data_IF_760665471248
#
_entry.id   IF_760665471248
#
_cell.length_a   1.000
_cell.length_b   1.000
_cell.length_c   1.000
_cell.angle_alpha   90.00
_cell.angle_beta   90.00
_cell.angle_gamma   90.00
#
_symmetry.space_group_name_H-M   'P 1'
#
loop_
_entity.id
_entity.type
_entity.pdbx_description
1 polymer ?
#
# COMPACT_ATOMS: atom_id res chain seq x y z
N UNK A 1 -17.43 -22.01 -1.37
CA UNK A 1 -17.71 -20.25 -1.12
C UNK A 1 -19.05 -20.24 -1.06
N UNK A 2 -19.28 -19.12 -0.59
CA UNK A 2 -20.57 -18.99 -0.13
C UNK A 2 -20.97 -17.12 -0.26
N UNK A 3 -21.69 -16.97 -0.46
CA UNK A 3 -22.54 -15.53 -0.91
C UNK A 3 -23.69 -15.52 0.20
N UNK A 4 -24.03 -14.92 1.16
CA UNK A 4 -25.03 -14.82 2.52
C UNK A 4 -25.54 -13.45 1.81
N UNK A 5 -27.02 -13.26 2.43
CA UNK A 5 -28.12 -11.86 2.22
C UNK A 5 -28.15 -11.84 3.57
N UNK A 6 -28.51 -10.99 4.45
CA UNK A 6 -28.84 -10.53 5.31
C UNK A 6 -29.93 -10.02 5.56
N UNK A 7 -31.20 -10.67 5.46
CA UNK A 7 -33.25 -10.16 5.25
C UNK A 7 -33.55 -8.85 5.78
N UNK A 8 -32.56 -8.89 7.21
CA UNK A 8 -32.98 -7.38 7.94
C UNK A 8 -32.54 -6.04 7.63
N UNK A 9 -31.11 -6.45 6.86
CA UNK A 9 -30.76 -5.10 6.00
C UNK A 9 -31.40 -4.99 4.74
N UNK A 10 -31.86 -5.90 4.40
CA UNK A 10 -31.93 -5.98 2.47
C UNK A 10 -32.87 -5.13 2.56
N UNK A 11 -33.13 -4.13 1.84
CA UNK A 11 -34.15 -3.12 1.45
C UNK A 11 -34.49 -2.97 -0.41
N UNK A 12 -34.42 -4.83 -0.57
CA UNK A 12 -34.62 -5.08 -1.86
C UNK A 12 -34.21 -4.36 -3.61
N UNK A 13 -33.32 -3.15 -3.41
CA UNK A 13 -33.49 -2.25 -4.42
C UNK A 13 -32.85 -2.95 -5.40
N UNK A 14 -32.63 -4.27 -5.73
CA UNK A 14 -31.98 -4.60 -6.40
C UNK A 14 -30.12 -4.28 -7.26
N UNK A 15 -29.74 -3.45 -7.05
CA UNK A 15 -28.38 -2.85 -7.47
C UNK A 15 -27.83 -4.12 -7.54
N UNK A 16 -27.39 -5.11 -6.24
CA UNK A 16 -26.72 -5.97 -6.37
C UNK A 16 -26.75 -7.27 -7.56
N UNK A 17 -28.38 -7.11 -7.65
CA UNK A 17 -28.36 -8.50 -8.87
C UNK A 17 -28.05 -7.44 -9.99
N UNK A 18 -28.09 -5.98 -10.59
CA UNK A 18 -27.79 -5.24 -11.50
C UNK A 18 -26.46 -5.52 -11.92
N UNK A 19 -25.40 -5.56 -10.95
CA UNK A 19 -23.99 -5.01 -10.64
C UNK A 19 -23.31 -6.42 -11.24
N UNK A 20 -23.78 -7.51 -10.50
CA UNK A 20 -23.54 -9.06 -10.38
C UNK A 20 -23.33 -9.67 -12.00
N UNK A 21 -21.88 -9.78 -12.25
CA UNK A 21 -21.26 -9.90 -13.60
C UNK A 21 -21.90 -11.36 -14.28
N UNK A 22 -22.50 -12.49 -13.35
CA UNK A 22 -22.82 -13.87 -13.74
C UNK A 22 -24.58 -13.70 -13.62
N UNK A 23 -24.81 -12.63 -13.62
CA UNK A 23 -26.73 -12.27 -13.47
C UNK A 23 -26.90 -11.87 -14.87
N UNK A 24 -26.24 -11.13 -15.66
CA UNK A 24 -26.11 -10.39 -17.05
C UNK A 24 -25.92 -11.54 -18.10
N UNK A 25 -27.21 -12.05 -19.24
CA UNK A 25 -27.46 -12.63 -19.90
C UNK A 25 -27.81 -12.59 -20.73
N UNK A 26 -26.73 -13.01 -22.64
CA UNK A 26 -27.36 -12.60 -23.79
C UNK A 26 -28.83 -13.07 -23.98
N UNK A 27 -29.36 -14.31 -23.35
CA UNK A 27 -30.16 -14.99 -23.50
C UNK A 27 -31.33 -15.07 -22.57
N UNK A 28 -32.42 -15.10 -22.60
CA UNK A 28 -33.45 -15.31 -21.97
C UNK A 28 -33.59 -16.33 -21.26
N UNK A 29 -34.40 -16.42 -20.14
CA UNK A 29 -34.58 -17.71 -19.16
C UNK A 29 -33.76 -18.77 -18.67
N UNK A 30 -32.39 -18.03 -18.47
CA UNK A 30 -31.35 -18.31 -17.39
C UNK A 30 -31.42 -18.68 -15.44
N UNK A 31 -31.28 -19.43 -14.73
CA UNK A 31 -30.67 -19.54 -13.45
C UNK A 31 -29.83 -17.96 -13.34
N UNK A 32 -30.45 -16.87 -12.38
CA UNK A 32 -29.74 -15.69 -12.16
C UNK A 32 -29.43 -16.27 -10.57
N UNK A 33 -28.03 -15.61 -9.76
CA UNK A 33 -26.95 -16.12 -8.82
C UNK A 33 -27.54 -14.96 -7.80
N UNK A 34 -28.34 -13.60 -8.13
CA UNK A 34 -29.00 -12.76 -7.37
C UNK A 34 -30.30 -12.56 -8.27
N UNK A 35 -31.08 -12.82 -7.22
CA UNK A 35 -33.01 -12.41 -8.34
C UNK A 35 -33.77 -11.60 -7.22
N UNK A 36 -34.34 -11.16 -7.80
CA UNK A 36 -35.87 -9.80 -6.52
C UNK A 36 -36.58 -10.37 -7.17
N UNK A 37 -37.27 -11.40 -5.90
CA UNK A 37 -38.42 -11.79 -5.06
C UNK A 37 -39.12 -11.56 -4.32
N UNK A 38 -40.90 -11.17 -4.29
CA UNK A 38 -41.20 -10.36 -3.52
C UNK A 38 -40.64 -9.24 -2.78
N UNK A 39 -39.74 -8.42 -3.80
CA UNK A 39 -39.43 -6.88 -3.36
C UNK A 39 -38.32 -7.48 -2.65
N UNK A 40 -37.66 -8.73 -2.26
CA UNK A 40 -36.11 -9.17 -1.84
C UNK A 40 -35.36 -10.03 -2.56
N UNK A 41 -34.28 -8.98 -2.33
CA UNK A 41 -32.66 -10.23 -2.51
C UNK A 41 -32.98 -11.64 -2.40
N UNK A 42 -32.33 -12.87 -3.53
CA UNK A 42 -32.14 -13.99 -3.06
C UNK A 42 -31.02 -14.21 -3.66
N UNK A 43 -30.95 -15.21 -3.07
CA UNK A 43 -29.01 -15.48 -3.57
C UNK A 43 -29.03 -16.75 -4.26
N UNK A 44 -28.78 -17.40 -5.01
CA UNK A 44 -28.47 -18.67 -5.37
C UNK A 44 -27.33 -19.77 -5.07
N UNK A 45 -26.42 -18.73 -4.86
CA UNK A 45 -25.24 -19.59 -4.75
C UNK A 45 -23.97 -20.65 -5.66
N UNK A 46 -25.24 -21.04 -6.20
CA UNK A 46 -24.79 -22.12 -7.76
C UNK A 46 -23.67 -21.44 -8.93
N UNK A 47 -23.50 -20.28 -8.74
CA UNK A 47 -22.54 -19.39 -10.34
C UNK A 47 -21.92 -18.62 -9.69
N UNK A 48 -21.71 -18.50 -7.99
CA UNK A 48 -21.21 -17.58 -7.37
C UNK A 48 -19.86 -17.43 -7.79
N UNK A 49 -19.12 -16.62 -8.59
CA UNK A 49 -17.39 -16.72 -9.34
C UNK A 49 -16.13 -15.95 -7.71
N UNK A 50 -16.75 -15.18 -6.83
CA UNK A 50 -16.07 -14.74 -5.90
C UNK A 50 -15.80 -13.43 -6.24
N UNK A 51 -16.32 -12.65 -7.04
CA UNK A 51 -15.77 -10.98 -7.50
C UNK A 51 -16.09 -10.19 -6.22
N UNK A 52 -17.23 -10.26 -5.57
CA UNK A 52 -17.49 -9.44 -4.63
C UNK A 52 -18.24 -8.25 -5.18
N UNK A 53 -18.77 -8.08 -6.55
CA UNK A 53 -19.36 -6.80 -6.38
C UNK A 53 -20.55 -6.22 -6.42
N UNK A 54 -21.33 -7.88 -6.08
CA UNK A 54 -22.01 -7.82 -5.24
C UNK A 54 -22.43 -7.09 -3.94
N UNK A 55 -21.72 -7.10 -3.21
CA UNK A 55 -21.50 -6.66 -1.43
C UNK A 55 -20.79 -5.14 -2.21
N UNK A 56 -20.51 -5.10 -2.56
CA UNK A 56 -19.44 -3.28 -2.72
C UNK A 56 -20.35 -2.47 -3.36
N UNK A 57 -21.50 -3.10 -4.05
CA UNK A 57 -22.87 -2.60 -4.92
C UNK A 57 -24.25 -2.29 -3.85
N UNK A 58 -24.08 -2.91 -2.56
CA UNK A 58 -24.94 -3.08 -1.42
C UNK A 58 -25.00 -1.46 -0.35
N UNK A 59 -25.51 -0.66 -0.72
CA UNK A 59 -25.73 0.79 0.33
C UNK A 59 -25.84 0.02 1.59
N UNK A 60 -26.69 -0.59 2.20
CA UNK A 60 -27.12 -1.45 2.84
C UNK A 60 -26.33 -2.14 3.88
N UNK A 61 -25.43 -2.65 2.98
CA UNK A 61 -24.02 -3.67 3.16
C UNK A 61 -24.91 -5.06 3.71
N UNK A 62 -26.24 -5.21 3.04
CA UNK A 62 -27.06 -6.45 3.33
C UNK A 62 -26.15 -8.05 2.70
N UNK A 63 -25.23 -7.75 1.71
CA UNK A 63 -24.90 -8.90 0.95
C UNK A 63 -23.09 -9.37 1.79
N UNK A 64 -23.01 -10.93 2.18
CA UNK A 64 -21.29 -10.80 2.60
C UNK A 64 -20.91 -12.04 1.80
N UNK A 65 -19.46 -11.92 1.13
CA UNK A 65 -18.86 -12.97 0.58
C UNK A 65 -17.82 -14.12 1.25
N UNK A 66 -17.87 -15.16 1.47
CA UNK A 66 -17.20 -16.11 2.32
C UNK A 66 -16.71 -16.90 0.99
N UNK A 67 -15.44 -16.68 1.05
CA UNK A 67 -14.42 -17.31 0.29
C UNK A 67 -13.69 -18.47 0.48
N UNK A 68 -13.72 -19.96 -0.23
CA UNK A 68 -13.46 -20.84 0.57
C UNK A 68 -11.88 -20.79 1.12
N UNK A 69 -11.49 -21.33 2.46
CA UNK A 69 -10.17 -20.96 2.61
C UNK A 69 -9.36 -22.46 2.39
N UNK A 70 -8.02 -21.76 1.64
CA UNK A 70 -7.45 -22.88 1.15
C UNK A 70 -7.15 -23.91 2.47
N UNK A 71 -6.57 -25.65 1.97
CA UNK A 71 -6.30 -26.44 2.83
C UNK A 71 -4.88 -26.52 3.52
N UNK A 72 -4.21 -25.12 3.31
CA UNK A 72 -2.67 -25.23 3.70
C UNK A 72 -2.80 -24.40 4.80
N UNK A 73 -4.33 -24.12 5.54
CA UNK A 73 -4.07 -23.21 6.87
C UNK A 73 -3.23 -24.11 7.85
N UNK A 74 -3.36 -25.52 8.38
CA UNK A 74 -3.00 -26.24 9.20
C UNK A 74 -1.67 -25.89 9.40
N UNK A 75 -1.03 -26.11 7.88
CA UNK A 75 1.04 -25.75 7.63
C UNK A 75 1.28 -24.34 8.01
N UNK A 76 0.32 -23.51 8.46
CA UNK A 76 0.76 -21.70 8.51
C UNK A 76 0.31 -22.02 10.02
N UNK A 77 -0.45 -22.47 10.57
CA UNK A 77 -0.21 -22.44 12.26
C UNK A 77 1.13 -22.90 13.07
N UNK A 78 1.44 -23.87 12.25
CA UNK A 78 3.01 -24.01 12.96
C UNK A 78 3.97 -22.93 12.97
N UNK A 79 3.45 -22.66 11.37
CA UNK A 79 4.72 -21.14 11.13
C UNK A 79 3.82 -19.75 11.94
N UNK A 80 2.99 -19.46 12.30
CA UNK A 80 2.52 -18.97 13.43
C UNK A 80 3.06 -19.00 14.92
N UNK A 81 3.01 -19.85 15.15
CA UNK A 81 3.72 -20.26 16.57
C UNK A 81 5.06 -20.28 16.53
N UNK A 82 5.93 -20.80 15.73
CA UNK A 82 7.61 -20.30 15.35
C UNK A 82 7.66 -18.70 15.45
N UNK A 83 6.93 -18.01 14.42
CA UNK A 83 7.41 -16.80 15.03
C UNK A 83 6.72 -15.71 15.49
N UNK A 84 5.34 -16.10 16.50
CA UNK A 84 5.09 -15.51 17.96
C UNK A 84 6.50 -15.73 18.86
N UNK A 85 7.12 -17.62 19.20
CA UNK A 85 7.65 -17.81 19.86
C UNK A 85 9.16 -16.58 19.24
N UNK A 86 9.16 -16.24 17.80
CA UNK A 86 10.63 -15.44 17.48
C UNK A 86 10.34 -13.69 18.07
N UNK A 87 9.09 -13.60 17.59
CA UNK A 87 8.54 -12.58 18.39
C UNK A 87 8.75 -11.66 20.01
N UNK A 88 8.35 -12.70 20.87
CA UNK A 88 8.41 -12.57 22.00
C UNK A 88 9.50 -12.71 22.62
N UNK A 89 10.66 -13.48 21.61
CA UNK A 89 12.38 -13.03 21.83
C UNK A 89 12.55 -11.67 21.43
N UNK A 90 12.08 -11.09 20.31
CA UNK A 90 12.55 -10.16 20.08
C UNK A 90 11.57 -8.30 20.63
N UNK A 91 10.64 -9.01 21.15
CA UNK A 91 10.26 -8.06 22.16
C UNK A 91 10.80 -7.44 23.41
N UNK A 92 11.32 -8.67 24.37
CA UNK A 92 12.33 -8.60 25.06
C UNK A 92 14.02 -8.04 25.07
N UNK A 93 14.26 -7.87 23.96
CA UNK A 93 15.54 -7.72 23.85
C UNK A 93 15.10 -5.63 23.13
N UNK A 94 14.83 -5.21 23.96
CA UNK A 94 15.13 -3.35 23.52
C UNK A 94 15.91 -2.72 22.79
N UNK A 95 15.84 -2.39 21.62
CA UNK A 95 17.25 -1.92 21.26
C UNK A 95 16.78 -0.53 20.92
N UNK A 96 17.18 0.33 21.63
CA UNK A 96 17.21 2.17 21.62
C UNK A 96 18.48 2.38 20.84
N UNK A 97 17.77 3.03 19.57
CA UNK A 97 18.76 3.67 18.52
C UNK A 97 19.75 4.58 18.83
N UNK A 98 20.89 4.37 19.39
CA UNK A 98 22.03 5.42 19.88
C UNK A 98 22.43 6.92 18.41
N UNK A 99 22.94 7.80 19.35
CA UNK A 99 22.89 9.27 18.84
C UNK A 99 24.19 9.04 17.81
N UNK A 100 24.95 8.31 18.01
CA UNK A 100 26.15 8.09 16.78
C UNK A 100 26.05 7.23 15.89
N UNK A 101 25.09 6.46 15.62
CA UNK A 101 25.00 6.18 14.17
C UNK A 101 24.36 7.12 13.11
N UNK A 102 23.91 8.50 13.62
CA UNK A 102 23.82 9.63 12.50
C UNK A 102 25.05 10.27 12.54
N UNK A 103 26.41 9.97 13.13
CA UNK A 103 27.36 10.67 12.45
C UNK A 103 28.15 9.33 11.82
N UNK A 104 27.81 8.37 11.64
CA UNK A 104 28.29 7.82 10.41
C UNK A 104 27.43 7.67 9.42
N UNK A 105 26.13 8.19 9.31
CA UNK A 105 25.79 8.79 7.35
C UNK A 105 26.33 9.59 7.50
N UNK A 106 26.60 11.12 8.10
CA UNK A 106 27.12 11.94 7.42
C UNK A 106 28.15 11.36 6.53
N UNK A 107 29.25 10.62 6.84
CA UNK A 107 30.13 10.57 6.05
C UNK A 107 30.40 10.00 5.03
N UNK A 108 29.32 9.05 4.49
CA UNK A 108 29.40 8.12 3.46
C UNK A 108 28.78 7.94 2.27
N UNK A 109 28.99 9.21 1.48
CA UNK A 109 28.71 9.26 0.01
C UNK A 109 28.84 7.75 -0.82
N UNK A 110 28.98 6.80 -0.18
CA UNK A 110 29.33 5.55 -1.13
C UNK A 110 28.58 3.81 -1.01
N UNK A 111 28.33 3.08 -1.79
CA UNK A 111 27.55 2.08 -1.83
C UNK A 111 27.86 1.18 -0.71
N UNK A 112 26.93 0.66 0.19
CA UNK A 112 27.29 -0.17 1.15
C UNK A 112 28.06 -1.91 1.06
N UNK A 113 29.46 -0.77 1.87
CA UNK A 113 30.39 -2.27 1.80
C UNK A 113 30.39 -2.93 2.65
N UNK A 114 30.82 -4.24 2.37
CA UNK A 114 30.62 -5.46 3.22
C UNK A 114 31.41 -4.95 5.49
N UNK A 115 32.55 -3.80 5.19
CA UNK A 115 32.75 -3.78 6.53
C UNK A 115 32.44 -2.24 7.19
N UNK A 116 30.77 -2.22 6.55
CA UNK A 116 30.30 -1.10 7.03
C UNK A 116 29.13 -2.34 7.75
N UNK A 117 28.18 -3.08 7.12
CA UNK A 117 27.76 -3.70 7.49
C UNK A 117 28.72 -4.74 8.63
N UNK A 118 29.58 -5.04 8.61
CA UNK A 118 30.42 -5.44 9.73
C UNK A 118 30.85 -4.32 11.09
N UNK A 119 30.64 -3.27 10.67
CA UNK A 119 30.75 -2.06 11.94
C UNK A 119 29.27 -2.14 12.82
N UNK A 120 28.44 -2.13 11.85
CA UNK A 120 27.13 -1.89 12.58
C UNK A 120 26.72 -3.56 12.92
N UNK A 121 27.60 -4.60 12.96
CA UNK A 121 27.34 -5.54 13.61
C UNK A 121 28.15 -5.74 14.75
N UNK A 122 29.23 -4.96 14.90
CA UNK A 122 30.23 -5.18 15.99
C UNK A 122 30.03 -4.09 17.13
N UNK A 123 29.42 -3.25 16.80
CA UNK A 123 29.12 -2.01 17.59
C UNK A 123 27.85 -2.63 18.50
N UNK A 124 27.28 -3.38 18.24
CA UNK A 124 26.04 -3.25 19.36
C UNK A 124 25.12 -4.87 19.75
N UNK A 125 24.78 -5.02 21.15
CA UNK A 125 24.09 -6.14 21.04
C UNK A 125 23.49 -6.98 20.00
N UNK A 126 23.55 -7.28 19.06
CA UNK A 126 22.64 -8.30 18.07
C UNK A 126 23.16 -9.60 18.57
N UNK A 127 22.02 -10.35 18.65
CA UNK A 127 22.15 -11.96 19.12
C UNK A 127 23.05 -12.21 17.93
N UNK A 128 24.73 -12.90 18.29
CA UNK A 128 25.08 -13.64 17.66
C UNK A 128 24.39 -14.87 16.70
N UNK A 129 23.88 -15.53 16.85
CA UNK A 129 22.89 -16.60 16.80
C UNK A 129 22.21 -15.78 15.42
N UNK A 130 21.53 -15.06 15.10
CA UNK A 130 21.06 -14.28 13.90
C UNK A 130 22.20 -13.65 13.14
N UNK A 131 23.10 -13.09 13.69
CA UNK A 131 24.36 -12.62 12.29
C UNK A 131 24.92 -13.85 12.01
N UNK A 132 25.12 -14.94 12.82
CA UNK A 132 25.67 -16.14 12.33
C UNK A 132 24.65 -16.92 11.41
N UNK A 133 23.22 -16.73 11.46
CA UNK A 133 21.96 -17.53 10.32
C UNK A 133 22.24 -16.27 9.44
N UNK A 134 22.30 -15.02 9.88
CA UNK A 134 22.60 -14.27 8.20
C UNK A 134 23.29 -14.76 7.23
N UNK A 135 24.91 -14.87 8.03
CA UNK A 135 25.71 -15.06 7.33
C UNK A 135 25.86 -16.44 6.94
N UNK A 136 25.78 -17.64 7.31
CA UNK A 136 25.43 -18.76 6.77
C UNK A 136 24.52 -18.88 5.66
N UNK A 137 23.32 -18.07 5.69
CA UNK A 137 22.74 -17.98 4.51
C UNK A 137 23.50 -17.64 3.83
N UNK A 138 23.98 -16.16 3.66
CA UNK A 138 24.28 -15.65 2.95
C UNK A 138 25.79 -16.76 1.88
N UNK A 139 26.73 -17.22 3.19
CA UNK A 139 27.53 -18.08 2.55
C UNK A 139 27.25 -19.16 1.59
N UNK A 140 25.93 -19.95 2.02
CA UNK A 140 25.37 -20.80 1.16
C UNK A 140 24.57 -20.64 -0.26
N UNK A 141 23.75 -19.00 -0.15
CA UNK A 141 22.96 -18.84 -1.21
C UNK A 141 23.69 -18.20 -2.25
N UNK A 142 25.10 -17.63 -2.02
CA UNK A 142 25.49 -16.84 -2.88
C UNK A 142 24.99 -15.63 -3.16
N UNK A 143 23.96 -15.39 -2.91
CA UNK A 143 23.53 -13.45 -3.50
C UNK A 143 22.40 -13.26 -2.12
N UNK A 144 22.26 -11.98 -1.91
CA UNK A 144 21.41 -11.92 -0.92
C UNK A 144 19.60 -11.60 -1.38
N UNK A 145 19.86 -11.61 -2.51
CA UNK A 145 18.47 -11.36 -3.16
C UNK A 145 17.53 -12.97 -3.27
N UNK A 146 18.67 -13.60 -3.05
CA UNK A 146 17.89 -15.25 -3.24
C UNK A 146 17.12 -15.73 -1.88
N UNK A 147 18.06 -14.47 -0.32
CA UNK A 147 16.99 -14.44 0.28
C UNK A 147 16.04 -14.11 0.76
N UNK A 148 15.64 -13.13 0.33
CA UNK A 148 14.46 -12.54 -0.42
C UNK A 148 13.44 -13.08 -1.14
N UNK A 149 13.95 -13.58 -2.08
CA UNK A 149 13.24 -14.69 -3.03
C UNK A 149 12.28 -15.85 -2.32
N UNK A 150 13.07 -16.59 -1.69
CA UNK A 150 12.78 -17.69 -0.99
C UNK A 150 11.60 -16.97 0.28
N UNK A 151 12.08 -16.24 0.96
CA UNK A 151 11.26 -15.84 2.36
C UNK A 151 10.07 -15.24 1.99
N UNK A 152 10.29 -14.23 0.88
CA UNK A 152 9.14 -13.51 0.68
C UNK A 152 8.47 -13.67 -0.84
N UNK A 153 9.63 -13.83 -1.79
CA UNK A 153 8.36 -13.59 -3.04
C UNK A 153 7.89 -15.24 -2.92
N UNK A 154 8.79 -16.25 -3.21
CA UNK A 154 7.81 -17.75 -3.41
C UNK A 154 7.01 -18.13 -2.40
N UNK A 155 7.03 -17.28 -1.33
CA UNK A 155 5.69 -17.61 -0.01
C UNK A 155 4.83 -17.01 -0.15
N UNK A 156 4.72 -16.48 -1.44
CA UNK A 156 3.73 -14.82 -2.07
C UNK A 156 3.42 -13.82 -1.02
N UNK A 157 4.36 -13.73 -0.15
CA UNK A 157 4.24 -12.28 0.68
C UNK A 157 4.79 -11.22 -0.06
N UNK A 158 5.49 -11.25 -0.98
CA UNK A 158 5.44 -9.57 -1.76
C UNK A 158 4.48 -8.83 -2.41
N UNK A 159 4.40 -7.35 -1.54
CA UNK A 159 3.66 -6.48 -2.03
C UNK A 159 3.63 -5.55 -3.56
N UNK A 160 4.91 -6.27 -3.98
CA UNK A 160 4.96 -5.85 -5.47
C UNK A 160 4.94 -4.06 -5.21
N UNK A 161 5.41 -3.68 -4.10
CA UNK A 161 5.71 -1.93 -3.74
C UNK A 161 6.94 -1.31 -4.83
N UNK A 162 7.76 -2.24 -5.30
CA UNK A 162 8.89 -2.02 -6.47
C UNK A 162 10.34 -1.35 -5.66
N UNK A 163 10.29 -1.60 -4.00
CA UNK A 163 11.37 -1.19 -3.30
C UNK A 163 12.71 -1.33 -3.71
N UNK A 164 12.76 -2.74 -3.69
CA UNK A 164 14.15 -3.85 -4.45
C UNK A 164 14.14 -3.40 -5.61
N UNK A 165 13.89 -2.78 -6.38
CA UNK A 165 14.21 -2.28 -7.41
C UNK A 165 15.23 -1.05 -7.52
N UNK A 166 14.13 -0.24 -6.75
CA UNK A 166 14.99 1.09 -7.01
C UNK A 166 16.37 1.31 -5.74
N UNK A 167 16.42 0.29 -5.08
CA UNK A 167 17.19 0.06 -3.80
C UNK A 167 18.49 -1.26 -4.59
N UNK A 168 18.32 -1.61 -5.25
CA UNK A 168 19.67 -2.32 -6.07
C UNK A 168 20.53 -1.27 -7.21
N UNK A 169 21.63 -1.43 -6.58
CA UNK A 169 22.71 -0.59 -6.66
C UNK A 169 23.64 -0.67 -7.64
N UNK A 170 23.00 -1.91 -8.08
CA UNK A 170 23.86 -2.65 -9.08
C UNK A 170 22.94 -2.50 -10.44
N UNK A 171 21.58 -2.34 -10.29
CA UNK A 171 20.43 -2.26 -11.00
C UNK A 171 20.04 -3.53 -11.70
N UNK A 172 20.12 -4.54 -11.53
CA UNK A 172 20.17 -5.62 -11.69
C UNK A 172 18.40 -6.43 -11.45
N UNK A 173 17.85 -5.68 -10.51
CA UNK A 173 16.65 -5.97 -10.41
C UNK A 173 15.23 -5.65 -10.80
N UNK A 174 14.82 -6.62 -12.21
CA UNK A 174 13.69 -5.95 -12.71
C UNK A 174 12.04 -6.51 -12.18
N UNK A 175 11.05 -6.06 -12.21
CA UNK A 175 9.92 -6.63 -12.29
C UNK A 175 9.15 -7.22 -13.66
N UNK A 176 9.13 -8.73 -13.72
CA UNK A 176 9.03 -9.70 -14.94
C UNK A 176 7.62 -10.02 -14.46
N UNK A 177 6.66 -10.11 -15.41
CA UNK A 177 5.19 -10.77 -14.74
C UNK A 177 4.96 -10.34 -13.55
N UNK A 178 4.95 -9.43 -12.78
CA UNK A 178 4.61 -9.02 -11.47
C UNK A 178 5.24 -9.54 -10.54
N UNK A 179 6.50 -10.15 -10.75
CA UNK A 179 7.34 -10.92 -9.84
C UNK A 179 9.13 -10.10 -10.15
N UNK A 180 9.38 -9.36 -8.80
CA UNK A 180 10.81 -9.05 -8.98
C UNK A 180 11.97 -10.35 -8.99
N UNK A 181 12.63 -10.28 -10.10
CA UNK A 181 13.57 -11.01 -10.36
C UNK A 181 15.03 -10.72 -10.66
N UNK A 182 15.94 -11.10 -10.61
CA UNK A 182 17.55 -10.92 -11.21
C UNK A 182 17.69 -10.75 -12.76
N UNK A 183 18.05 -9.52 -13.24
CA UNK A 183 18.26 -9.88 -14.42
C UNK A 183 19.68 -9.70 -14.97
N UNK A 184 21.13 -10.14 -13.92
CA UNK A 184 22.21 -9.54 -14.27
C UNK A 184 22.56 -10.19 -13.04
N UNK A 185 23.89 -9.52 -12.62
CA UNK A 185 25.18 -10.17 -11.53
C UNK A 185 24.63 -9.01 -9.72
N UNK A 186 24.22 -10.02 -9.07
CA UNK A 186 23.98 -9.39 -7.95
C UNK A 186 25.40 -9.27 -6.88
N UNK A 187 25.50 -7.64 -6.83
CA UNK A 187 26.76 -7.44 -5.73
C UNK A 187 26.90 -7.79 -4.55
N UNK A 188 25.57 -8.22 -3.91
CA UNK A 188 25.93 -8.75 -2.71
C UNK A 188 25.63 -7.47 -1.08
N UNK A 189 25.05 -6.17 -1.92
CA UNK A 189 24.96 -5.31 -0.62
C UNK A 189 24.09 -5.17 0.24
N UNK A 190 23.01 -6.01 0.26
CA UNK A 190 21.93 -6.03 1.08
C UNK A 190 20.64 -5.54 0.93
N UNK A 191 21.11 -4.26 0.49
CA UNK A 191 19.85 -3.22 0.65
C UNK A 191 18.54 -3.09 0.51
N UNK A 192 18.00 -4.35 -0.94
CA UNK A 192 16.83 -3.99 -1.07
C UNK A 192 16.44 -5.54 -0.19
N UNK A 193 16.65 -6.23 0.46
CA UNK A 193 16.28 -6.97 1.65
C UNK A 193 16.19 -6.47 3.06
N UNK A 194 17.09 -5.18 3.34
CA UNK A 194 16.82 -4.24 4.93
C UNK A 194 15.86 -3.13 4.35
N UNK A 195 15.40 -3.20 3.14
CA UNK A 195 14.28 -1.68 2.59
C UNK A 195 13.12 -2.46 2.52
N UNK A 196 12.86 -3.56 2.22
CA UNK A 196 11.59 -4.91 2.48
C UNK A 196 10.59 -4.61 3.03
N UNK A 197 9.67 -3.64 3.11
CA UNK A 197 9.11 -3.48 3.94
C UNK A 197 8.26 -5.16 4.67
N UNK A 198 8.69 -6.36 3.96
CA UNK A 198 8.23 -7.42 4.79
C UNK A 198 8.93 -8.60 5.35
N UNK A 199 10.53 -8.07 5.81
CA UNK A 199 11.34 -8.26 6.23
C UNK A 199 11.36 -7.68 7.76
N UNK A 200 10.90 -6.62 8.11
CA UNK A 200 10.84 -6.12 9.35
C UNK A 200 12.14 -5.64 10.29
N UNK A 201 12.97 -6.21 9.41
CA UNK A 201 14.12 -5.94 9.61
C UNK A 201 14.93 -4.30 10.21
N UNK A 202 14.18 -3.03 9.16
CA UNK A 202 13.96 -1.70 9.83
C UNK A 202 12.78 -1.08 10.25
N UNK A 203 13.17 -0.71 11.30
CA UNK A 203 12.04 -0.36 12.25
C UNK A 203 11.67 1.55 11.22
N UNK A 204 10.45 1.66 11.03
CA UNK A 204 10.02 2.74 10.40
C UNK A 204 10.87 4.25 10.26
N UNK A 205 11.53 4.63 9.65
CA UNK A 205 11.54 6.41 9.67
C UNK A 205 11.25 7.41 10.99
N UNK A 206 11.87 8.05 11.97
CA UNK A 206 11.05 8.25 12.67
C UNK A 206 10.13 9.43 12.43
N UNK A 207 8.97 8.83 12.44
CA UNK A 207 7.82 9.43 11.59
C UNK A 207 6.97 10.27 12.65
N UNK A 208 7.10 10.92 13.77
CA UNK A 208 6.24 11.53 14.01
C UNK A 208 4.82 12.50 13.24
N UNK A 209 3.84 11.95 13.74
CA UNK A 209 2.99 12.76 13.02
C UNK A 209 1.62 13.31 13.77
N UNK A 210 1.37 14.29 13.82
CA UNK A 210 -0.13 15.38 14.13
C UNK A 210 -0.92 14.79 12.91
N UNK A 211 -2.62 14.29 13.10
CA UNK A 211 -3.32 13.78 12.38
C UNK A 211 -4.13 14.39 12.27
N UNK A 212 -4.86 15.42 11.15
CA UNK A 212 -5.20 16.37 11.06
C UNK A 212 -6.43 16.03 9.89
N UNK A 213 -7.75 15.39 10.25
CA UNK A 213 -8.61 14.78 9.13
C UNK A 213 -9.88 15.41 8.53
N UNK A 214 -9.82 15.89 7.42
CA UNK A 214 -10.50 16.31 6.75
C UNK A 214 -11.18 15.92 5.24
N UNK A 215 -12.37 16.54 5.29
CA UNK A 215 -13.26 16.40 3.86
C UNK A 215 -12.78 17.11 2.85
N UNK A 216 -12.27 16.73 1.40
CA UNK A 216 -11.94 17.82 0.47
C UNK A 216 -12.52 17.58 -0.64
N UNK A 217 -12.29 18.40 -1.69
CA UNK A 217 -12.72 18.52 -2.87
C UNK A 217 -12.35 19.77 -3.95
N UNK A 218 -11.75 19.29 -5.26
CA UNK A 218 -11.18 19.93 -5.97
C UNK A 218 -11.97 21.37 -6.35
N UNK A 219 -11.75 22.18 -6.51
CA UNK A 219 -12.35 23.68 -7.33
C UNK A 219 -12.01 23.48 -8.86
N UNK A 220 -11.00 22.65 -9.38
CA UNK A 220 -10.85 22.73 -10.80
C UNK A 220 -11.49 21.82 -11.30
N UNK A 221 -12.60 22.36 -12.60
CA UNK A 221 -13.17 21.27 -13.47
C UNK A 221 -12.78 20.48 -14.04
N UNK A 222 -11.80 21.09 -14.84
CA UNK A 222 -10.85 20.04 -15.58
C UNK A 222 -10.56 18.30 -14.96
N UNK A 223 -10.21 18.39 -13.43
CA UNK A 223 -9.75 17.70 -12.34
C UNK A 223 -10.95 17.00 -12.12
N UNK A 224 -12.06 17.32 -12.04
CA UNK A 224 -13.76 17.25 -11.61
C UNK A 224 -13.91 16.21 -12.61
N UNK A 225 -13.62 16.59 -13.84
CA UNK A 225 -14.25 15.86 -14.98
C UNK A 225 -13.41 14.71 -15.25
N UNK A 226 -12.22 14.99 -15.42
CA UNK A 226 -11.28 14.00 -14.95
C UNK A 226 -11.85 12.47 -13.98
N UNK A 227 -11.46 12.74 -12.76
CA UNK A 227 -12.23 12.31 -11.78
C UNK A 227 -13.42 11.19 -11.23
N UNK A 228 -14.34 12.23 -11.96
CA UNK A 228 -15.85 11.87 -11.95
C UNK A 228 -16.13 11.76 -10.13
N UNK A 229 -15.13 12.55 -9.33
CA UNK A 229 -15.27 12.41 -7.61
C UNK A 229 -14.43 13.92 -7.57
N UNK A 230 -14.02 13.61 -5.98
CA UNK A 230 -13.55 14.79 -5.01
C UNK A 230 -12.28 15.20 -5.62
N UNK A 231 -11.42 14.46 -6.52
CA UNK A 231 -10.04 14.93 -7.31
C UNK A 231 -8.99 15.95 -6.37
N UNK A 232 -8.86 15.26 -5.25
CA UNK A 232 -8.40 16.18 -3.96
C UNK A 232 -6.46 15.81 -4.15
N UNK A 233 -6.50 14.36 -4.49
CA UNK A 233 -5.03 14.02 -4.55
C UNK A 233 -4.51 14.80 -5.81
N UNK A 234 -5.24 14.75 -6.96
CA UNK A 234 -4.84 15.28 -8.29
C UNK A 234 -4.52 17.02 -7.73
N UNK A 235 -5.30 17.95 -7.61
CA UNK A 235 -5.04 18.84 -6.92
C UNK A 235 -4.32 19.34 -6.29
N UNK A 236 -3.69 18.28 -5.44
CA UNK A 236 -2.49 18.76 -4.58
C UNK A 236 -1.66 18.85 -5.27
N UNK A 237 -1.25 17.50 -6.35
CA UNK A 237 -0.11 17.07 -7.04
C UNK A 237 -0.42 17.82 -7.93
N UNK A 238 -1.20 18.62 -8.63
CA UNK A 238 -0.69 19.57 -9.90
C UNK A 238 -0.97 20.96 -8.78
N UNK A 239 -1.43 21.27 -7.88
CA UNK A 239 -1.06 22.83 -7.16
C UNK A 239 0.78 22.48 -6.77
N UNK A 240 1.03 21.94 -6.52
CA UNK A 240 2.62 21.02 -6.09
C UNK A 240 3.61 21.16 -7.27
N UNK A 241 3.34 20.90 -8.37
CA UNK A 241 3.74 20.65 -9.61
C UNK A 241 3.80 21.91 -10.32
N UNK A 242 2.45 22.79 -10.62
CA UNK A 242 2.95 24.20 -10.87
C UNK A 242 3.41 24.87 -10.48
N UNK A 243 3.81 25.13 -8.93
CA UNK A 243 4.56 26.09 -8.00
C UNK A 243 5.54 25.72 -8.11
N UNK A 244 6.32 24.41 -8.58
CA UNK A 244 7.87 24.23 -8.73
C UNK A 244 7.95 23.60 -7.36
N UNK A 245 6.63 23.22 -6.11
CA UNK A 245 7.28 22.71 -4.67
C UNK A 245 7.86 21.14 -5.13
N UNK A 246 7.29 20.16 -6.32
CA UNK A 246 7.56 19.11 -6.57
C UNK A 246 8.74 19.67 -7.80
N UNK A 247 9.16 18.67 -8.59
CA UNK A 247 10.06 18.63 -10.44
C UNK A 247 9.21 17.48 -10.87
N UNK A 248 8.67 16.75 -9.84
CA UNK A 248 7.53 15.48 -10.79
C UNK A 248 6.92 14.70 -9.95
N UNK A 249 5.84 13.94 -10.12
CA UNK A 249 5.16 12.87 -9.88
C UNK A 249 4.70 11.65 -9.82
N UNK A 250 5.46 10.41 -9.46
CA UNK A 250 5.50 9.40 -9.68
C UNK A 250 3.82 8.38 -8.93
N UNK A 251 2.69 8.52 -10.33
CA UNK A 251 1.77 8.05 -10.46
C UNK A 251 1.29 6.79 -11.31
N UNK A 252 0.14 6.71 -11.22
CA UNK A 252 -0.44 5.25 -12.16
C UNK A 252 -1.18 5.66 -13.57
N UNK A 253 -1.04 5.22 -14.30
CA UNK A 253 -1.39 5.73 -15.60
C UNK A 253 -1.63 4.26 -16.40
N UNK A 254 -2.69 3.66 -16.43
CA UNK A 254 -3.44 2.66 -17.17
C UNK A 254 -2.59 1.37 -16.50
N UNK A 255 -2.50 1.50 -15.17
CA UNK A 255 -1.99 0.43 -14.51
C UNK A 255 -0.44 -0.03 -14.38
N UNK A 256 0.35 1.45 -14.93
CA UNK A 256 2.21 1.29 -15.24
C UNK A 256 2.10 2.82 -14.39
N UNK A 257 3.35 2.34 -13.73
CA UNK A 257 4.12 3.43 -12.97
C UNK A 257 4.41 4.66 -14.38
N UNK A 258 4.39 5.49 -13.89
CA UNK A 258 5.04 6.92 -15.05
C UNK A 258 5.43 7.70 -13.96
N UNK A 259 6.36 8.46 -14.74
CA UNK A 259 7.09 9.82 -13.84
C UNK A 259 6.28 10.98 -14.70
N UNK A 260 5.36 11.65 -13.93
CA UNK A 260 4.70 12.78 -14.51
C UNK A 260 5.39 14.22 -14.28
N UNK A 261 5.35 14.97 -15.51
CA UNK A 261 6.15 15.82 -15.27
C UNK A 261 5.53 17.31 -15.60
N UNK A 262 4.67 17.08 -15.95
CA UNK A 262 3.02 18.06 -16.75
C UNK A 262 2.09 17.88 -15.78
N UNK A 263 1.20 18.75 -15.52
CA UNK A 263 -0.02 18.80 -14.96
C UNK A 263 -1.25 18.00 -15.96
N UNK A 264 -1.14 17.22 -17.18
CA UNK A 264 -1.78 16.77 -17.58
C UNK A 264 -1.65 15.63 -17.37
N UNK A 265 -0.38 14.85 -17.05
CA UNK A 265 0.33 13.87 -16.79
C UNK A 265 -0.51 13.03 -15.54
N UNK A 266 -0.56 14.26 -14.58
CA UNK A 266 -0.94 14.07 -13.21
C UNK A 266 -2.81 13.56 -13.17
N UNK A 267 -3.63 14.73 -14.03
CA UNK A 267 -4.56 14.62 -14.50
C UNK A 267 -5.29 13.33 -15.05
N UNK A 268 -4.77 12.63 -16.16
CA UNK A 268 -4.51 11.52 -16.80
C UNK A 268 -4.55 10.49 -15.56
N UNK A 269 -3.62 10.33 -15.19
CA UNK A 269 -3.58 9.31 -13.86
C UNK A 269 -4.16 9.47 -12.46
N UNK A 270 -5.77 10.54 -12.75
CA UNK A 270 -6.88 10.89 -11.51
C UNK A 270 -7.52 9.50 -12.01
N UNK A 271 -8.57 9.68 -10.38
CA UNK A 271 -9.40 8.62 -10.28
C UNK A 271 -8.49 7.25 -9.64
N UNK A 272 -9.60 6.51 -8.84
CA UNK A 272 -8.83 5.06 -8.21
C UNK A 272 -9.03 4.09 -9.15
N UNK A 273 -7.67 3.35 -9.34
CA UNK A 273 -7.54 2.26 -10.41
C UNK A 273 -7.27 0.73 -9.39
N UNK A 274 -7.90 0.36 -9.65
CA UNK A 274 -7.54 -0.85 -8.69
C UNK A 274 -6.77 -1.98 -9.14
N UNK A 275 -5.90 -1.75 -10.18
CA UNK A 275 -4.53 -1.89 -10.56
C UNK A 275 -3.61 -2.12 -9.21
N UNK A 276 -2.36 -3.34 -9.59
CA UNK A 276 -1.30 -3.03 -8.85
C UNK A 276 -0.37 -2.26 -9.77
N UNK A 277 0.38 -1.35 -8.82
CA UNK A 277 1.25 -0.61 -9.80
C UNK A 277 2.66 -0.54 -8.77
N UNK A 278 3.89 -0.96 -9.03
CA UNK A 278 5.09 -0.41 -8.30
C UNK A 278 5.64 0.90 -8.58
N UNK A 279 4.95 1.56 -7.86
CA UNK A 279 5.22 2.99 -8.26
C UNK A 279 6.41 3.09 -7.78
N UNK A 280 7.12 2.65 -6.57
CA UNK A 280 8.19 2.74 -5.96
C UNK A 280 9.61 2.39 -6.89
N UNK A 281 9.46 1.48 -7.66
CA UNK A 281 10.33 1.46 -8.83
C UNK A 281 10.63 2.56 -10.28
N UNK A 282 9.85 3.19 -9.95
CA UNK A 282 10.45 4.56 -10.97
C UNK A 282 11.23 5.46 -9.94
N UNK A 283 11.55 5.52 -8.40
CA UNK A 283 12.08 6.29 -7.64
C UNK A 283 13.62 6.23 -8.21
N UNK A 284 14.58 5.47 -8.59
CA UNK A 284 15.76 5.28 -8.93
C UNK A 284 15.37 6.23 -10.56
N UNK A 285 15.27 5.79 -11.36
CA UNK A 285 14.98 6.48 -12.50
C UNK A 285 14.59 7.83 -12.50
N UNK A 286 13.29 8.14 -11.64
CA UNK A 286 13.78 9.44 -11.50
C UNK A 286 14.68 10.29 -11.09
N UNK A 287 15.47 10.23 -10.21
CA UNK A 287 16.40 10.62 -9.47
C UNK A 287 17.91 10.44 -10.79
N UNK A 288 17.69 9.52 -11.46
CA UNK A 288 18.87 9.71 -12.43
C UNK A 288 18.46 10.86 -13.78
N UNK A 289 16.93 10.91 -14.03
CA UNK A 289 16.43 12.23 -14.71
C UNK A 289 16.64 13.37 -14.03
N UNK A 290 17.91 13.52 -13.05
CA UNK A 290 17.85 14.59 -12.35
C UNK A 290 16.96 15.29 -11.59
N UNK A 291 15.56 14.44 -10.82
CA UNK A 291 14.58 15.72 -10.63
C UNK A 291 14.67 15.40 -8.73
N UNK A 292 14.85 15.93 -8.40
CA UNK A 292 15.71 16.51 -6.95
C UNK A 292 14.04 16.94 -5.82
N UNK A 293 12.97 17.37 -6.13
CA UNK A 293 11.75 17.25 -5.71
C UNK A 293 10.94 16.17 -5.97
N UNK A 294 10.80 14.83 -5.68
CA UNK A 294 9.65 14.14 -6.20
C UNK A 294 8.60 14.00 -5.14
N UNK A 295 7.27 13.94 -5.82
CA UNK A 295 6.05 12.91 -5.12
C UNK A 295 6.47 11.52 -5.59
N UNK A 296 5.85 11.05 -4.17
CA UNK A 296 5.62 9.59 -4.71
C UNK A 296 4.04 9.64 -4.36
N UNK A 297 3.08 8.90 -5.00
CA UNK A 297 1.61 8.68 -5.03
C UNK A 297 1.84 6.99 -4.89
N UNK A 298 1.03 6.49 -3.55
CA UNK A 298 0.96 5.38 -3.27
C UNK A 298 0.08 4.74 -2.49
N UNK A 299 0.17 3.26 -2.34
CA UNK A 299 -0.76 2.74 -1.93
C UNK A 299 0.41 2.22 -0.15
N UNK A 300 -0.28 2.10 1.20
CA UNK A 300 0.55 1.57 2.34
C UNK A 300 1.91 0.96 1.67
N UNK A 301 1.52 0.00 0.92
CA UNK A 301 2.78 -0.82 0.87
C UNK A 301 4.10 0.30 0.09
N UNK A 302 3.59 0.60 -0.84
CA UNK A 302 4.71 1.86 -1.29
C UNK A 302 5.26 2.84 -0.12
N UNK A 303 4.42 3.73 0.59
CA UNK A 303 4.51 4.31 1.14
C UNK A 303 5.09 3.84 2.36
N UNK A 304 5.35 3.22 3.04
CA UNK A 304 6.39 1.60 4.04
C UNK A 304 7.96 1.55 3.22
N UNK A 305 7.16 0.99 2.29
CA UNK A 305 9.17 0.50 1.42
C UNK A 305 9.54 2.14 1.21
N UNK A 306 8.95 3.11 0.35
CA UNK A 306 9.77 4.54 0.38
C UNK A 306 10.09 4.97 1.56
N UNK A 307 9.52 4.80 2.63
CA UNK A 307 10.41 5.29 4.02
C UNK A 307 11.30 4.79 4.44
N UNK A 308 11.17 3.18 4.68
CA UNK A 308 12.55 2.34 4.51
C UNK A 308 13.77 3.07 3.85
N UNK A 309 13.45 3.67 2.31
CA UNK A 309 14.25 3.75 1.41
C UNK A 309 15.14 5.17 2.39
N UNK A 310 13.86 6.19 2.91
CA UNK A 310 14.04 7.12 2.92
C UNK A 310 15.22 7.64 4.19
N UNK A 311 14.86 6.22 5.09
CA UNK A 311 16.01 5.76 6.28
C UNK A 311 17.56 5.19 5.95
N UNK A 312 17.79 5.01 4.93
CA UNK A 312 18.67 4.88 4.71
C UNK A 312 19.77 6.14 3.47
N UNK A 313 18.91 7.63 3.60
CA UNK A 313 19.86 8.48 3.46
C UNK A 313 18.59 8.89 1.70
N UNK A 314 17.48 8.61 1.52
CA UNK A 314 17.13 9.47 0.51
C UNK A 314 16.51 10.71 0.69
N UNK A 315 17.04 11.66 -0.32
CA UNK A 315 16.49 13.19 -0.14
C UNK A 315 15.49 13.70 -1.05
N UNK A 316 15.61 12.97 -2.01
CA UNK A 316 14.96 13.53 -2.83
C UNK A 316 13.42 13.44 -3.02
N UNK A 317 13.23 12.69 -1.97
CA UNK A 317 11.54 12.37 -1.86
C UNK A 317 10.68 13.79 -1.12
N UNK A 318 10.62 14.58 -1.80
CA UNK A 318 9.84 15.83 -1.61
C UNK A 318 8.15 15.33 -0.56
N UNK A 319 7.81 15.16 -1.67
CA UNK A 319 6.05 14.64 -1.11
C UNK A 319 5.94 13.12 -1.21
N UNK A 320 5.26 12.46 -0.21
CA UNK A 320 5.00 11.12 -0.04
C UNK A 320 2.90 11.24 0.30
N UNK A 321 2.72 10.73 -0.70
CA UNK A 321 0.82 10.75 -0.81
C UNK A 321 0.36 9.59 -0.59
N UNK A 322 -0.67 9.31 0.16
CA UNK A 322 -0.77 7.91 0.69
C UNK A 322 -2.02 8.05 0.22
N UNK A 323 -2.68 6.39 -0.74
CA UNK A 323 -4.26 6.10 -0.89
C UNK A 323 -4.27 5.32 0.08
N UNK A 324 -5.41 5.43 0.56
CA UNK A 324 -6.38 4.19 1.19
C UNK A 324 -6.02 2.93 0.60
N UNK A 325 -5.85 1.66 1.11
CA UNK A 325 -6.06 0.59 0.56
C UNK A 325 -6.96 0.06 1.33
N UNK A 326 -8.21 -0.59 1.04
CA UNK A 326 -9.06 -1.55 1.96
C UNK A 326 -9.02 -2.94 1.89
N UNK A 327 -7.96 -3.29 0.25
CA UNK A 327 -7.78 -4.50 0.07
C UNK A 327 -7.07 -5.75 0.57
N UNK A 328 -7.79 -6.65 0.84
CA UNK A 328 -6.87 -8.12 1.83
C UNK A 328 -6.73 -9.11 0.03
N UNK A 329 -6.86 -9.02 -0.60
CA UNK A 329 -6.54 -9.71 -1.49
C UNK A 329 -6.08 -9.33 -2.93
N UNK A 330 -5.39 -10.00 -4.08
CA UNK A 330 -5.11 -9.91 -5.80
C UNK A 330 -5.00 -11.31 -6.15
N UNK A 331 -6.06 -11.75 -6.75
CA UNK A 331 -6.40 -12.95 -7.10
C UNK A 331 -5.45 -13.27 -8.75
N UNK A 332 -5.37 -11.92 -9.20
CA UNK A 332 -4.74 -11.95 -10.29
C UNK A 332 -2.66 -11.77 -10.01
N UNK A 333 -2.44 -12.15 -9.14
CA UNK A 333 -1.06 -12.27 -8.68
C UNK A 333 -0.85 -13.28 -7.75
N UNK A 334 -1.59 -14.00 -7.23
CA UNK A 334 -1.83 -15.11 -5.99
C UNK A 334 -0.46 -14.63 -5.08
N UNK A 335 -0.54 -13.27 -4.55
CA UNK A 335 -0.07 -12.94 -3.67
C UNK A 335 -1.12 -12.36 -2.16
N UNK A 336 -0.43 -13.01 -1.01
CA UNK A 336 -1.02 -13.20 0.12
C UNK A 336 -0.50 -11.95 1.08
N UNK A 337 -0.44 -10.94 0.36
CA UNK A 337 0.91 -9.93 1.49
C UNK A 337 0.12 -9.11 1.51
N UNK A 338 -1.21 -8.96 1.25
CA UNK A 338 -2.71 -8.09 1.30
C UNK A 338 -3.36 -8.39 2.64
N UNK A 339 -3.41 -9.89 2.53
CA UNK A 339 -4.15 -10.52 3.71
C UNK A 339 -3.46 -10.16 5.45
N UNK A 340 -1.71 -10.06 4.87
CA UNK A 340 -1.31 -9.55 6.48
C UNK A 340 -0.96 -7.62 6.70
N UNK A 341 -1.54 -7.08 6.17
CA UNK A 341 -1.60 -5.84 5.46
C UNK A 341 -2.77 -5.51 6.63
N UNK A 342 -1.52 -4.26 7.87
CA UNK A 342 -2.61 -4.13 8.85
C UNK A 342 -2.74 -2.60 8.83
N UNK A 343 -2.03 -1.61 7.66
CA UNK A 343 -1.98 -0.15 7.27
C UNK A 343 -3.71 -0.02 6.74
N UNK A 344 -4.68 0.63 6.65
CA UNK A 344 -5.71 1.12 5.78
C UNK A 344 -5.54 2.42 5.40
N UNK A 345 -4.86 3.52 5.59
CA UNK A 345 -4.44 5.08 5.66
C UNK A 345 -3.45 5.19 4.93
N UNK A 346 -2.24 4.47 4.88
CA UNK A 346 -0.90 4.85 4.69
C UNK A 346 -0.69 5.54 5.43
N UNK A 347 0.00 5.02 7.00
CA UNK A 347 0.09 5.87 8.39
C UNK A 347 1.28 6.65 8.15
N UNK A 348 2.44 6.23 7.05
CA UNK A 348 3.64 6.81 6.99
C UNK A 348 3.34 8.07 5.90
N UNK A 349 2.66 8.19 5.47
CA UNK A 349 2.39 9.31 4.39
C UNK A 349 2.57 10.94 4.84
N UNK A 350 2.90 11.82 4.28
CA UNK A 350 2.49 13.06 4.68
C UNK A 350 1.45 13.68 4.44
N UNK A 351 0.02 13.29 3.54
CA UNK A 351 -0.76 13.43 2.94
C UNK A 351 -1.09 12.46 2.87
N UNK A 352 -2.80 11.57 3.59
CA UNK A 352 -3.51 10.42 2.52
C UNK A 352 -4.82 10.89 2.23
N UNK A 353 -5.15 10.26 1.60
CA UNK A 353 -6.68 10.30 0.59
C UNK A 353 -7.34 8.91 0.42
N UNK A 354 -8.78 8.64 0.94
CA UNK A 354 -9.60 7.82 1.09
C UNK A 354 -11.22 8.85 0.38
N UNK A 355 -11.78 7.75 0.05
CA UNK A 355 -13.15 7.90 0.22
C UNK A 355 -13.52 7.31 1.40
N UNK A 356 -13.48 6.94 2.38
CA UNK A 356 -14.01 6.17 3.43
C UNK A 356 -14.56 8.00 4.24
N UNK A 357 -15.39 7.90 4.73
CA UNK A 357 -15.84 8.69 5.66
C UNK A 357 -16.07 10.47 5.40
N UNK A 358 -16.20 10.28 4.22
CA UNK A 358 -16.59 11.85 3.54
C UNK A 358 -17.72 11.55 2.27
N UNK A 359 -18.71 12.50 1.91
CA UNK A 359 -19.97 12.41 1.19
C UNK A 359 -19.35 11.93 -0.18
N UNK A 360 -20.21 11.82 -1.44
CA UNK A 360 -19.95 11.12 -2.42
C UNK A 360 -19.71 12.28 -3.11
N UNK A 361 -18.78 12.93 -4.16
CA UNK A 361 -18.02 13.58 -4.56
C UNK A 361 -17.34 14.55 -3.71
N UNK A 362 -17.08 13.85 -2.46
CA UNK A 362 -15.34 14.89 -1.57
C UNK A 362 -14.44 13.30 -1.33
N UNK A 363 -13.68 13.64 -0.75
CA UNK A 363 -12.34 13.05 -0.34
C UNK A 363 -11.85 12.95 0.95
N UNK A 364 -11.77 12.36 1.81
CA UNK A 364 -11.23 12.14 3.17
C UNK A 364 -9.68 12.27 3.24
N UNK A 365 -9.08 13.43 3.41
CA UNK A 365 -7.56 13.75 3.56
C UNK A 365 -7.10 13.21 5.19
N UNK A 366 -5.90 12.70 5.14
CA UNK A 366 -5.08 12.72 6.68
C UNK A 366 -3.93 14.01 6.53
N UNK A 367 -3.81 14.47 6.98
CA UNK A 367 -2.59 15.31 7.32
C UNK A 367 -1.63 15.05 8.39
N UNK A 368 0.03 14.61 7.86
CA UNK A 368 0.42 14.17 9.19
C UNK A 368 2.04 14.95 9.52
N UNK A 369 2.33 15.61 8.02
CA UNK A 369 3.66 15.89 8.25
C UNK A 369 3.31 17.97 8.08
N UNK A 370 4.37 18.99 8.50
CA UNK A 370 4.83 19.87 8.21
C UNK A 370 4.68 20.07 6.93
N UNK A 371 5.09 19.44 6.06
CA UNK A 371 5.10 20.26 4.58
C UNK A 371 4.01 19.32 3.75
N UNK A 372 3.10 18.13 4.39
CA UNK A 372 1.79 17.91 3.81
C UNK A 372 0.99 19.28 4.07
N UNK A 373 1.05 19.58 5.46
CA UNK A 373 0.14 20.98 5.86
C UNK A 373 0.23 22.25 5.30
N UNK A 374 1.60 22.76 4.67
CA UNK A 374 2.41 23.60 3.96
C UNK A 374 1.58 23.37 2.73
N UNK A 375 1.79 22.27 2.12
CA UNK A 375 0.75 22.01 0.35
C UNK A 375 -0.64 22.43 0.39
N UNK A 376 -0.92 21.88 1.72
CA UNK A 376 -2.66 21.76 1.50
C UNK A 376 -3.09 23.56 1.88
N UNK A 377 -2.00 23.97 3.30
CA UNK A 377 -2.59 25.22 3.06
C UNK A 377 -2.13 26.60 1.61
N UNK A 378 -1.62 25.85 0.99
CA UNK A 378 -1.42 26.82 0.05
C UNK A 378 -2.56 26.29 -1.57
N UNK A 379 -2.78 25.25 -1.07
CA UNK A 379 -3.31 24.51 -2.19
C UNK A 379 -4.84 25.24 -1.94
N UNK A 380 -5.16 25.51 -0.74
CA UNK A 380 -6.55 26.05 -0.09
C UNK A 380 -6.26 27.44 -0.71
N UNK A 381 -5.27 28.56 -0.23
CA UNK A 381 -5.13 29.50 -0.67
C UNK A 381 -5.10 30.08 -1.72
N UNK A 382 -4.76 29.24 -3.06
CA UNK A 382 -4.32 29.65 -4.23
C UNK A 382 -6.22 28.88 -5.19
N UNK A 383 -7.08 28.28 -4.09
CA UNK A 383 -7.94 28.01 -4.80
C UNK A 383 -7.98 26.86 -5.75
N UNK A 384 -7.05 25.80 -5.36
CA UNK A 384 -7.30 24.47 -5.87
C UNK A 384 -8.12 23.85 -5.45
N UNK A 385 -8.25 23.43 -4.07
CA UNK A 385 -8.87 22.70 -2.96
C UNK A 385 -9.89 23.55 -2.14
N UNK A 386 -11.16 23.07 -1.66
CA UNK A 386 -11.94 23.52 -1.04
C UNK A 386 -11.96 22.09 0.39
N UNK A 387 -11.88 22.25 1.95
CA UNK A 387 -11.96 21.93 3.00
C UNK A 387 -13.38 22.05 3.50
N UNK A 388 -13.76 20.95 4.10
CA UNK A 388 -15.03 20.83 5.33
C UNK A 388 -14.43 19.97 6.39
N UNK A 389 -14.85 20.37 7.29
CA UNK A 389 -14.55 19.54 8.54
C UNK A 389 -15.55 17.94 8.21
N UNK A 390 -14.44 17.01 8.58
CA UNK A 390 -15.64 15.27 8.44
C UNK A 390 -16.39 15.37 9.90
N UNK A 391 -17.69 14.74 9.48
CA UNK A 391 -18.72 14.58 10.48
C UNK A 391 -18.34 13.63 11.49
N UNK A 392 -18.88 13.40 12.74
CA UNK A 392 -18.61 12.39 13.41
C UNK A 392 -18.93 10.66 13.38
N UNK A 393 -19.92 10.59 12.24
CA UNK A 393 -20.19 9.15 11.46
C UNK A 393 -19.41 8.83 10.76
N UNK A 394 -18.99 9.88 9.71
CA UNK A 394 -17.82 9.38 9.04
C UNK A 394 -16.74 9.53 8.94
N UNK A 395 -16.01 10.05 10.61
CA UNK A 395 -14.83 9.59 11.39
C UNK A 395 -14.86 8.35 12.09
N UNK A 396 -16.00 8.17 12.56
CA UNK A 396 -16.05 7.04 13.47
C UNK A 396 -16.00 5.70 12.54
N UNK A 397 -16.55 5.94 11.03
CA UNK A 397 -16.52 5.01 10.05
C UNK A 397 -15.63 4.54 10.15
N UNK A 398 -14.30 5.83 9.59
CA UNK A 398 -13.13 5.74 9.52
C UNK A 398 -11.67 4.94 10.32
N UNK A 399 -12.50 5.27 11.55
CA UNK A 399 -12.02 4.38 12.66
C UNK A 399 -12.08 3.07 12.35
N UNK A 400 -13.54 2.58 12.38
CA UNK A 400 -14.24 1.00 12.26
C UNK A 400 -13.23 0.57 11.33
N UNK A 401 -13.03 0.81 10.27
CA UNK A 401 -12.46 0.29 9.09
C UNK A 401 -10.90 0.37 9.22
N UNK A 402 -10.52 1.31 10.10
CA UNK A 402 -8.72 1.11 10.06
C UNK A 402 -8.52 0.10 11.14
N UNK A 403 -9.05 0.28 12.03
CA UNK A 403 -9.34 -0.88 13.27
C UNK A 403 -9.76 -2.58 12.61
N UNK A 404 -10.52 -2.50 11.70
CA UNK A 404 -11.23 -3.74 11.57
C UNK A 404 -9.82 -4.46 10.58
N UNK A 405 -9.02 -3.34 9.64
CA UNK A 405 -8.03 -3.80 9.32
C UNK A 405 -6.43 -4.09 9.67
N UNK A 406 -6.73 -3.22 11.08
CA UNK A 406 -5.65 -3.68 11.87
C UNK A 406 -5.65 -4.92 12.86
N UNK A 407 -7.15 -5.41 13.06
CA UNK A 407 -7.51 -6.52 13.91
C UNK A 407 -7.02 -7.72 12.60
N UNK A 408 -7.88 -7.69 11.88
CA UNK A 408 -7.90 -8.33 10.22
C UNK A 408 -7.17 -8.19 9.35
N UNK A 409 -5.32 -8.41 9.82
CA UNK A 409 -4.21 -8.75 8.84
C UNK A 409 -5.03 -10.31 8.88
N UNK A 410 -5.69 -10.60 7.85
CA UNK A 410 -6.58 -11.72 7.88
C UNK A 410 -6.23 -12.80 8.91
N UNK A 411 -5.88 -12.48 10.35
CA UNK A 411 -6.77 -13.91 10.94
C UNK A 411 -8.32 -13.74 11.30
N UNK A 412 -8.84 -15.31 10.95
CA UNK A 412 -9.72 -15.86 12.09
C UNK A 412 -10.53 -14.98 12.80
N UNK A 413 -11.47 -15.03 12.84
CA UNK A 413 -12.62 -14.69 13.78
C UNK A 413 -13.68 -15.67 12.95
N UNK A 414 -13.98 -17.06 13.26
CA UNK A 414 -14.27 -17.23 14.75
C UNK A 414 -16.16 -17.07 14.79
N UNK A 415 -16.48 -17.59 14.12
CA UNK A 415 -17.63 -19.03 14.15
C UNK A 415 -18.47 -19.36 13.26
#
# INVERSE_FOLDING_TARGET
MELTLDEELCTGCGNCAIACPVNFPLLYDIKKELRIENGRIRVSGEMCNGCGVCVESCSFNALELRLPVPPEIEKIEEIFESVERSEKILRETKLEIIPELIEVFENTKKPFSTGLLRRIFEGESINIEQIKNFILDFEEKGNVFRILEELIIEKDLCSLCGGCVTACSAGVIEIVDYVPKLVGDCVNCATCYLICPKTRLFRPYDFTSKERILSARSMRKDILSATKQGGAATSILVYALEKRIIDCAIVMIENNPVIATKPEDIIRAAGVKFGISPNVSMLRKAIEMGYGKIALVGVPCNVRAVRNIQSVGLEELKLVFGVFCPRGSHPEKKTNACKFCTDLTAELSDISVGGIGSLKGWRTLIVRTEVGEEILKGALREGYLQVKEIDEEGLAKLRKMSEKKKKGGSGSDGK
#
